data_IF_405823234568
#
_entry.id   IF_405823234568
#
_cell.length_a   1.000
_cell.length_b   1.000
_cell.length_c   1.000
_cell.angle_alpha   90.00
_cell.angle_beta   90.00
_cell.angle_gamma   90.00
#
_symmetry.space_group_name_H-M   'P 1'
#
loop_
_entity.id
_entity.type
_entity.pdbx_description
1 polymer ?
#
# COMPACT_ATOMS: atom_id res chain seq x y z
N UNK A 1 2.22 20.78 -23.06
CA UNK A 1 1.50 21.23 -22.11
C UNK A 1 1.31 19.37 -21.10
N UNK A 2 2.18 18.77 -20.43
CA UNK A 2 1.51 17.44 -19.80
C UNK A 2 0.86 18.18 -18.73
N UNK A 3 -0.44 17.41 -19.04
CA UNK A 3 -1.36 17.50 -17.95
C UNK A 3 -1.19 16.63 -16.71
N UNK A 4 -0.61 16.65 -15.97
CA UNK A 4 -0.82 16.11 -14.84
C UNK A 4 -2.35 16.11 -13.83
N UNK A 5 -2.83 15.33 -14.49
CA UNK A 5 -4.10 14.91 -14.19
C UNK A 5 -4.25 14.16 -12.34
N UNK A 6 -3.78 15.39 -11.53
CA UNK A 6 -3.97 14.43 -10.35
C UNK A 6 -4.88 13.55 -10.02
N UNK A 7 -5.41 12.29 -10.40
CA UNK A 7 -5.94 11.14 -10.27
C UNK A 7 -6.12 11.27 -9.09
N UNK A 8 -7.20 11.92 -8.45
CA UNK A 8 -7.81 11.59 -7.15
C UNK A 8 -7.89 10.21 -6.47
N UNK A 9 -6.83 9.68 -6.02
CA UNK A 9 -6.63 8.49 -5.75
C UNK A 9 -7.84 7.95 -4.85
N UNK A 10 -7.70 7.06 -5.28
CA UNK A 10 -9.20 6.24 -4.42
C UNK A 10 -9.17 5.86 -2.84
N UNK A 11 -9.93 6.28 -2.39
CA UNK A 11 -9.88 6.56 -0.81
C UNK A 11 -9.19 5.53 -0.21
N UNK A 12 -9.96 4.31 -0.94
CA UNK A 12 -9.28 2.62 -0.27
C UNK A 12 -7.61 2.61 -0.43
N UNK A 13 -7.03 2.98 -1.63
CA UNK A 13 -5.21 3.56 -1.77
C UNK A 13 -4.92 4.13 -0.77
N UNK A 14 -5.32 5.34 -0.59
CA UNK A 14 -5.42 6.04 0.77
C UNK A 14 -4.90 5.55 2.21
N UNK A 15 -6.28 5.07 2.16
CA UNK A 15 -5.98 4.69 3.65
C UNK A 15 -5.44 3.28 3.98
N UNK A 16 -4.83 2.99 3.13
CA UNK A 16 -3.89 1.54 2.95
C UNK A 16 -2.23 2.08 3.10
N UNK A 17 -2.12 3.18 2.14
CA UNK A 17 -0.88 3.93 2.31
C UNK A 17 -1.05 4.53 3.96
N UNK A 18 -2.02 5.31 3.94
CA UNK A 18 -1.73 5.81 5.50
C UNK A 18 -1.82 4.83 6.84
N UNK A 19 -2.07 3.44 6.69
CA UNK A 19 -2.37 3.05 7.64
C UNK A 19 -0.50 1.94 7.33
N UNK A 20 -0.48 1.81 6.62
CA UNK A 20 0.98 1.18 6.50
C UNK A 20 2.23 2.15 6.78
N UNK A 21 1.62 3.65 6.47
CA UNK A 21 3.07 4.75 7.17
C UNK A 21 2.67 4.94 8.49
N UNK A 22 1.29 4.36 8.94
CA UNK A 22 0.70 4.69 10.52
C UNK A 22 1.98 3.33 11.54
N UNK A 23 1.85 2.26 10.87
CA UNK A 23 2.64 0.90 11.16
C UNK A 23 3.60 1.02 11.35
N UNK A 24 4.51 1.54 10.27
CA UNK A 24 5.97 1.45 9.68
C UNK A 24 6.72 2.70 10.47
N UNK A 25 5.74 3.49 11.34
CA UNK A 25 6.40 4.88 11.47
C UNK A 25 6.80 5.74 10.30
N UNK A 26 6.33 5.69 9.47
CA UNK A 26 6.57 6.71 8.11
C UNK A 26 7.65 5.74 7.63
N UNK A 27 8.04 5.43 7.69
CA UNK A 27 9.43 4.22 6.95
C UNK A 27 8.86 3.01 5.87
N UNK A 28 7.27 3.16 5.14
CA UNK A 28 7.18 2.70 4.51
C UNK A 28 6.41 3.40 3.21
N UNK A 29 6.34 2.24 2.31
CA UNK A 29 6.20 3.22 0.77
C UNK A 29 5.33 2.20 -0.31
N UNK A 30 4.37 2.87 -0.92
CA UNK A 30 3.68 2.27 -2.02
C UNK A 30 3.24 3.21 -3.05
N UNK A 31 3.93 2.33 -3.65
CA UNK A 31 3.78 2.82 -5.59
C UNK A 31 2.73 2.19 -6.04
N UNK A 32 1.92 2.57 -7.08
CA UNK A 32 0.83 2.32 -8.03
C UNK A 32 0.98 3.08 -9.52
N UNK A 33 1.72 1.78 -10.61
CA UNK A 33 2.22 2.14 -11.45
C UNK A 33 0.96 1.20 -12.75
N UNK A 34 0.74 1.79 -13.58
CA UNK A 34 -0.16 1.00 -14.64
C UNK A 34 0.70 0.42 -15.17
N UNK A 35 0.78 -0.84 -15.71
CA UNK A 35 1.97 -1.30 -16.70
C UNK A 35 1.70 -1.07 -17.82
N UNK A 36 0.36 -1.67 -18.50
CA UNK A 36 0.15 -0.55 -19.92
C UNK A 36 -1.37 -1.00 -20.11
N UNK A 37 -2.08 -0.27 -21.09
CA UNK A 37 -3.51 -0.44 -21.36
C UNK A 37 -4.17 -1.96 -21.18
N UNK A 38 -3.11 -3.60 -21.57
CA UNK A 38 -3.33 -4.97 -21.90
C UNK A 38 -3.04 -5.11 -20.18
N UNK A 39 -2.05 -4.84 -19.69
CA UNK A 39 -1.03 -5.38 -18.66
C UNK A 39 -1.05 -4.87 -17.40
N UNK A 40 -2.69 -4.47 -16.78
CA UNK A 40 -3.13 -4.60 -15.57
C UNK A 40 -2.02 -3.28 -14.68
N UNK A 41 -2.27 -3.74 -13.47
CA UNK A 41 -1.37 -2.74 -12.62
C UNK A 41 -0.09 -3.32 -11.57
N UNK A 42 1.04 -2.86 -11.78
CA UNK A 42 1.64 -2.71 -10.68
C UNK A 42 1.80 -2.26 -9.36
N UNK A 43 1.20 -3.32 -8.37
CA UNK A 43 1.80 -2.35 -6.74
C UNK A 43 2.95 -2.53 -6.69
N UNK A 44 4.12 -1.89 -5.83
CA UNK A 44 5.10 -2.10 -5.44
C UNK A 44 4.88 -1.56 -3.89
N UNK A 45 5.31 -2.46 -2.83
CA UNK A 45 5.15 -2.46 -1.31
C UNK A 45 6.85 -2.23 -0.96
N UNK A 46 7.55 -1.05 -0.52
CA UNK A 46 8.54 -0.78 0.20
C UNK A 46 8.13 -0.99 1.70
N UNK A 47 8.72 -2.43 2.60
CA UNK A 47 8.35 -2.28 3.97
C UNK A 47 9.22 -2.54 4.50
N UNK A 48 10.04 -2.08 5.90
CA UNK A 48 10.99 -2.41 6.81
C UNK A 48 11.14 -3.64 7.72
N UNK A 49 12.41 -4.01 7.30
CA UNK A 49 11.69 -5.74 7.86
C UNK A 49 12.28 -5.59 9.36
N UNK A 50 11.20 -6.43 9.70
CA UNK A 50 10.62 -6.43 11.24
C UNK A 50 10.70 -7.76 11.44
N UNK A 51 11.86 -7.75 12.42
CA UNK A 51 12.05 -9.46 13.40
C UNK A 51 11.07 -9.35 14.35
N UNK A 52 9.97 -9.85 13.99
CA UNK A 52 9.18 -10.03 15.83
C UNK A 52 7.61 -9.18 15.58
N UNK A 53 6.75 -9.72 15.90
CA UNK A 53 5.73 -9.00 16.47
C UNK A 53 4.56 -10.50 17.20
N UNK A 54 4.01 -10.07 17.72
CA UNK A 54 2.76 -11.25 18.77
C UNK A 54 2.03 -11.54 17.20
N UNK A 55 2.40 -13.02 16.90
CA UNK A 55 1.15 -13.15 16.10
C UNK A 55 0.32 -13.32 16.62
N UNK A 56 -0.90 -12.31 15.98
CA UNK A 56 -2.10 -12.48 16.29
C UNK A 56 -3.12 -13.46 15.33
N UNK A 57 -2.85 -14.64 15.87
CA UNK A 57 -3.95 -15.66 15.71
C UNK A 57 -5.11 -15.58 15.38
N UNK A 58 -6.16 -15.27 14.84
CA UNK A 58 -7.80 -15.27 15.40
C UNK A 58 -7.93 -16.95 15.78
N UNK A 59 -8.31 -17.06 16.57
CA UNK A 59 -8.60 -18.95 16.70
C UNK A 59 -9.72 -18.84 15.68
N UNK A 60 -9.33 -19.58 14.59
CA UNK A 60 -10.65 -19.40 13.27
C UNK A 60 -11.95 -20.32 13.89
N UNK A 61 -12.69 -20.49 15.43
CA UNK A 61 -13.84 -20.27 15.73
C UNK A 61 -14.35 -19.76 17.23
N UNK A 62 -15.08 -19.05 16.92
CA UNK A 62 -15.34 -18.48 18.18
C UNK A 62 -17.44 -18.05 17.59
#
# INVERSE_FOLDING_TARGET
KEQKTESKQHIGIKNIADRLKLYFKGKSEVTIERASEAGGTIITLVLPYRTGGKKHVYPADS
#
